data_IF_093966743376
#
_entry.id   IF_093966743376
#
_cell.length_a   1.000
_cell.length_b   1.000
_cell.length_c   1.000
_cell.angle_alpha   90.00
_cell.angle_beta   90.00
_cell.angle_gamma   90.00
#
_symmetry.space_group_name_H-M   'P 1'
#
loop_
_entity.id
_entity.type
_entity.pdbx_description
1 polymer ?
#
# COMPACT_ATOMS: atom_id res chain seq x y z
N UNK A 1 -4.82 -23.75 -4.20
CA UNK A 1 -4.00 -22.45 -3.87
C UNK A 1 -3.58 -21.89 -5.18
N UNK A 2 -4.29 -20.98 -5.12
CA UNK A 2 -3.60 -19.84 -6.46
C UNK A 2 -2.87 -18.97 -6.25
N UNK A 3 -0.98 -19.35 -6.43
CA UNK A 3 -0.64 -18.46 -6.60
C UNK A 3 -0.50 -17.36 -7.81
N UNK A 4 -1.65 -16.59 -7.75
CA UNK A 4 -1.64 -15.18 -8.84
C UNK A 4 0.14 -14.72 -8.66
N UNK A 5 0.55 -15.42 -9.39
CA UNK A 5 1.75 -14.22 -10.22
C UNK A 5 1.79 -12.98 -10.08
N UNK A 6 1.89 -12.15 -9.17
CA UNK A 6 2.09 -10.92 -9.37
C UNK A 6 2.68 -10.13 -10.12
N UNK A 7 1.92 -10.03 -11.24
CA UNK A 7 2.63 -9.20 -12.64
C UNK A 7 4.19 -8.36 -12.73
N UNK A 8 3.27 -7.25 -11.57
CA UNK A 8 4.06 -6.45 -10.52
C UNK A 8 5.33 -6.62 -10.87
N UNK A 9 5.49 -7.99 -10.12
CA UNK A 9 7.22 -8.76 -9.72
C UNK A 9 8.47 -9.06 -10.69
N UNK A 10 7.93 -8.97 -11.92
CA UNK A 10 8.54 -8.74 -12.93
C UNK A 10 9.28 -8.26 -13.37
N UNK A 11 10.22 -7.48 -14.15
CA UNK A 11 11.30 -6.82 -13.88
C UNK A 11 10.42 -5.10 -14.79
N UNK A 12 10.05 -5.72 -16.00
CA UNK A 12 8.92 -4.88 -16.81
C UNK A 12 7.84 -4.72 -15.95
N UNK A 13 6.90 -5.42 -15.51
CA UNK A 13 6.26 -5.42 -14.93
C UNK A 13 5.51 -3.98 -13.79
N UNK A 14 7.47 -4.58 -12.81
CA UNK A 14 7.42 -3.34 -11.59
C UNK A 14 7.22 -1.90 -12.51
N UNK A 15 7.75 -1.16 -13.54
CA UNK A 15 8.02 0.09 -13.84
C UNK A 15 6.70 0.13 -14.59
N UNK A 16 6.25 -0.76 -15.25
CA UNK A 16 4.29 -0.67 -15.60
C UNK A 16 3.04 -0.37 -14.43
N UNK A 17 3.75 -1.26 -13.35
CA UNK A 17 3.10 -1.16 -11.83
C UNK A 17 3.44 0.06 -11.29
N UNK A 18 4.45 0.68 -11.32
CA UNK A 18 4.87 2.13 -10.69
C UNK A 18 4.05 3.28 -11.20
N UNK A 19 4.32 2.86 -12.82
CA UNK A 19 3.42 4.38 -13.64
C UNK A 19 2.02 4.35 -13.76
N UNK A 20 1.39 2.53 -13.82
CA UNK A 20 -0.10 2.92 -13.12
C UNK A 20 -0.35 3.83 -11.79
N UNK A 21 0.68 3.34 -11.07
CA UNK A 21 0.32 3.68 -9.48
C UNK A 21 0.28 5.33 -9.31
N UNK A 22 1.74 5.66 -10.27
CA UNK A 22 1.75 7.03 -10.47
C UNK A 22 0.42 8.20 -11.21
N UNK A 23 -0.17 7.30 -12.04
CA UNK A 23 -1.03 8.12 -12.37
C UNK A 23 -2.11 8.13 -11.77
N UNK A 24 -2.86 6.70 -11.22
CA UNK A 24 -3.77 7.24 -10.20
C UNK A 24 -3.31 7.98 -9.61
N UNK A 25 -2.36 8.42 -8.65
CA UNK A 25 -2.28 8.93 -7.64
C UNK A 25 -2.43 10.58 -8.46
N UNK A 26 -2.16 10.79 -9.24
CA UNK A 26 -2.18 11.90 -9.93
C UNK A 26 -3.38 12.06 -10.40
N UNK A 27 -4.43 11.36 -10.50
CA UNK A 27 -5.77 11.40 -10.61
C UNK A 27 -6.61 11.58 -9.42
N UNK A 28 -6.34 11.19 -8.34
CA UNK A 28 -6.96 11.27 -7.17
C UNK A 28 -6.71 12.53 -6.99
N UNK A 29 -5.67 13.04 -6.95
CA UNK A 29 -4.46 14.03 -6.45
C UNK A 29 -5.38 15.53 -6.76
N UNK A 30 -6.28 15.24 -8.62
CA UNK A 30 -7.08 16.62 -8.65
C UNK A 30 -8.04 17.22 -7.70
N UNK A 31 -8.42 18.57 -8.09
CA UNK A 31 -9.15 19.10 -7.01
C UNK A 31 -10.51 18.85 -7.34
N UNK A 32 -10.89 18.32 -8.13
CA UNK A 32 -12.04 17.97 -8.16
C UNK A 32 -12.71 16.42 -7.69
N UNK A 33 -11.62 16.14 -7.19
CA UNK A 33 -11.31 14.20 -6.27
C UNK A 33 -11.22 15.03 -5.11
N UNK A 34 -10.77 15.69 -4.49
CA UNK A 34 -9.99 15.83 -3.29
C UNK A 34 -11.08 16.44 -2.72
N UNK A 35 -11.98 17.56 -3.18
CA UNK A 35 -13.30 18.02 -2.41
C UNK A 35 -14.25 17.54 -2.23
N UNK A 36 -14.57 16.27 -2.62
CA UNK A 36 -15.08 15.11 -2.41
C UNK A 36 -15.15 14.47 -1.25
N UNK A 37 -16.01 14.54 0.17
CA UNK A 37 -16.28 14.05 1.31
C UNK A 37 -16.02 12.37 0.91
N UNK A 38 -15.06 12.07 1.54
CA UNK A 38 -14.45 10.88 1.93
C UNK A 38 -15.78 10.13 2.95
N UNK A 39 -16.20 9.04 2.86
CA UNK A 39 -17.01 8.32 3.14
C UNK A 39 -16.34 7.90 4.75
N UNK A 40 -16.77 8.95 5.82
CA UNK A 40 -16.13 8.78 7.51
C UNK A 40 -15.94 7.56 7.87
N UNK A 41 -17.16 6.47 7.92
CA UNK A 41 -17.13 5.43 8.28
C UNK A 41 -15.36 4.39 7.48
N UNK A 42 -15.21 4.72 6.32
CA UNK A 42 -13.96 4.32 5.79
C UNK A 42 -12.85 4.42 5.91
N UNK A 43 -12.58 6.04 6.21
CA UNK A 43 -11.83 7.09 6.84
C UNK A 43 -11.54 6.47 8.19
N UNK A 44 -12.42 6.13 9.07
CA UNK A 44 -12.37 5.76 10.68
C UNK A 44 -11.71 4.15 10.40
N UNK A 45 -12.42 3.72 10.23
CA UNK A 45 -12.25 1.95 9.73
C UNK A 45 -10.48 1.82 9.38
N UNK A 46 -10.09 2.34 7.98
CA UNK A 46 -8.44 2.83 8.21
C UNK A 46 -8.09 3.27 9.11
N UNK A 47 -8.18 3.96 9.74
CA UNK A 47 -7.33 4.82 11.12
C UNK A 47 -7.25 4.05 11.94
N UNK A 48 -8.37 2.92 12.44
CA UNK A 48 -8.33 2.26 13.11
C UNK A 48 -7.14 0.87 12.71
N UNK A 49 -6.91 1.01 11.41
CA UNK A 49 -6.50 -0.38 11.20
C UNK A 49 -4.86 0.24 10.61
N UNK A 50 -4.47 1.55 10.95
CA UNK A 50 -3.40 2.09 10.41
C UNK A 50 -2.87 2.41 12.08
N UNK A 51 -3.94 2.49 13.28
CA UNK A 51 -3.48 2.55 14.67
C UNK A 51 -3.20 1.67 15.07
N UNK A 52 -3.40 0.85 14.45
CA UNK A 52 -2.85 -1.05 14.94
C UNK A 52 -1.42 -1.36 14.99
N UNK A 53 -0.79 -1.19 16.28
CA UNK A 53 0.52 -1.54 16.17
C UNK A 53 0.81 -2.83 15.07
N UNK A 54 1.92 -2.56 14.57
CA UNK A 54 2.31 -3.41 13.54
C UNK A 54 2.80 -4.38 14.66
N UNK A 55 2.15 -6.03 14.45
CA UNK A 55 2.20 -7.07 15.56
C UNK A 55 3.17 -7.27 15.87
N UNK A 56 3.50 -7.15 17.56
CA UNK A 56 5.24 -7.17 17.95
C UNK A 56 5.78 -8.90 17.55
N UNK A 57 5.15 -9.82 17.03
CA UNK A 57 6.17 -10.92 16.79
C UNK A 57 6.09 -11.16 15.55
N UNK A 58 7.25 -11.94 15.18
CA UNK A 58 8.30 -11.21 14.34
C UNK A 58 8.36 -12.33 13.41
N UNK A 59 7.58 -12.04 12.22
CA UNK A 59 7.62 -13.02 10.45
C UNK A 59 8.98 -12.26 10.29
N UNK A 60 9.97 -12.74 10.51
CA UNK A 60 11.42 -12.38 9.95
C UNK A 60 12.37 -11.22 10.75
N UNK A 61 13.08 -11.96 11.74
CA UNK A 61 13.99 -11.07 12.17
C UNK A 61 15.41 -11.53 11.47
N UNK A 62 15.01 -10.47 10.14
CA UNK A 62 15.98 -10.12 9.49
C UNK A 62 16.95 -10.37 10.14
N UNK A 63 18.02 -11.75 9.61
CA UNK A 63 19.85 -11.42 9.90
C UNK A 63 20.45 -10.21 10.24
N UNK A 64 19.70 -9.59 9.35
CA UNK A 64 20.69 -8.11 9.20
C UNK A 64 20.24 -7.25 10.67
N UNK A 65 19.12 -7.53 11.36
CA UNK A 65 18.48 -6.85 12.35
C UNK A 65 18.83 -6.85 13.63
N UNK A 66 20.15 -8.13 13.90
CA UNK A 66 20.49 -7.98 14.95
C UNK A 66 21.90 -7.85 15.19
N UNK A 67 22.49 -6.77 14.23
CA UNK A 67 23.85 -6.15 14.02
C UNK A 67 23.82 -4.84 14.63
N UNK A 68 23.63 -4.44 15.12
CA UNK A 68 24.06 -3.49 16.49
C UNK A 68 24.13 -3.61 17.70
#
# INVERSE_FOLDING_TARGET
>A
MGQQLQPWRSGDGEKLWLSTLIDAMQQVSRPEFRGLSCDQTILDAFAGQLARPASPYPYGASPFSLRN
#
